data_IF_444749393631
#
_entry.id   IF_444749393631
#
_cell.length_a   1.000
_cell.length_b   1.000
_cell.length_c   1.000
_cell.angle_alpha   90.00
_cell.angle_beta   90.00
_cell.angle_gamma   90.00
#
_symmetry.space_group_name_H-M   'P 1'
#
loop_
_entity.id
_entity.type
_entity.pdbx_description
1 polymer ?
#
# COMPACT_ATOMS: atom_id res chain seq x y z
N UNK A 1 -49.98 -40.12 -34.21
CA UNK A 1 -48.47 -41.44 -34.25
C UNK A 1 -47.79 -40.56 -35.03
N UNK A 2 -46.36 -41.03 -34.23
CA UNK A 2 -45.01 -39.92 -34.41
C UNK A 2 -44.88 -39.05 -33.36
N UNK A 3 -43.54 -39.00 -32.93
CA UNK A 3 -42.53 -39.92 -32.36
C UNK A 3 -41.46 -39.10 -31.45
N UNK A 4 -40.96 -39.55 -30.49
CA UNK A 4 -40.33 -39.24 -29.56
C UNK A 4 -38.94 -38.84 -29.98
N UNK A 5 -38.43 -38.01 -29.47
CA UNK A 5 -36.33 -37.78 -29.53
C UNK A 5 -36.27 -36.91 -27.97
N UNK A 6 -36.24 -37.05 -27.27
CA UNK A 6 -35.16 -37.07 -26.38
C UNK A 6 -33.94 -36.14 -26.70
N UNK A 7 -34.06 -35.87 -25.30
CA UNK A 7 -33.12 -34.49 -24.43
C UNK A 7 -31.76 -34.41 -25.43
N UNK A 8 -31.46 -33.02 -24.70
CA UNK A 8 -30.00 -32.84 -23.97
C UNK A 8 -29.68 -31.41 -24.12
N UNK A 9 -29.80 -30.40 -23.21
CA UNK A 9 -28.72 -29.69 -22.65
C UNK A 9 -29.00 -27.97 -23.13
N UNK A 10 -29.00 -27.27 -22.34
CA UNK A 10 -28.27 -25.96 -22.27
C UNK A 10 -26.71 -25.78 -22.37
N UNK A 11 -26.11 -24.73 -22.31
CA UNK A 11 -25.61 -23.98 -21.75
C UNK A 11 -25.37 -22.70 -22.80
N UNK A 12 -25.43 -21.52 -22.24
CA UNK A 12 -25.45 -20.52 -22.56
C UNK A 12 -23.46 -20.18 -22.88
N UNK A 13 -22.82 -20.04 -23.72
CA UNK A 13 -21.42 -19.52 -24.37
C UNK A 13 -21.72 -18.15 -23.96
N UNK A 14 -21.22 -17.73 -22.91
CA UNK A 14 -20.96 -16.22 -22.23
C UNK A 14 -19.40 -15.89 -22.78
N UNK A 15 -18.98 -15.42 -23.83
CA UNK A 15 -17.80 -15.00 -24.16
C UNK A 15 -17.43 -14.11 -23.39
N UNK A 16 -16.89 -14.23 -22.20
CA UNK A 16 -15.98 -12.90 -21.69
C UNK A 16 -14.68 -12.64 -22.07
N UNK A 17 -14.47 -11.69 -22.68
CA UNK A 17 -12.90 -11.61 -23.28
C UNK A 17 -11.89 -11.68 -22.16
N UNK A 18 -11.23 -12.08 -22.09
CA UNK A 18 -9.60 -11.91 -22.08
C UNK A 18 -9.12 -11.22 -21.08
N UNK A 19 -9.00 -12.37 -19.81
CA UNK A 19 -8.01 -11.49 -18.72
C UNK A 19 -7.05 -11.04 -18.82
N UNK A 20 -7.09 -9.50 -18.45
CA UNK A 20 -5.78 -9.08 -18.50
C UNK A 20 -4.74 -9.31 -17.43
N UNK A 21 -4.01 -10.62 -17.77
CA UNK A 21 -2.70 -11.27 -17.30
C UNK A 21 -1.73 -10.61 -16.63
N UNK A 22 -1.83 -9.21 -16.37
CA UNK A 22 -0.65 -8.26 -15.84
C UNK A 22 0.54 -9.57 -14.98
N UNK A 23 1.24 -10.18 -15.67
CA UNK A 23 2.32 -11.21 -15.37
C UNK A 23 2.72 -10.54 -13.54
N UNK A 24 2.64 -11.01 -13.00
CA UNK A 24 3.49 -10.53 -11.56
C UNK A 24 4.44 -10.11 -11.80
N UNK A 25 4.99 -8.69 -11.65
CA UNK A 25 6.04 -8.15 -11.29
C UNK A 25 6.81 -9.35 -10.27
N UNK A 26 7.55 -9.88 -10.47
CA UNK A 26 8.06 -10.64 -9.54
C UNK A 26 9.49 -9.67 -8.97
N UNK A 27 8.39 -9.21 -8.10
CA UNK A 27 8.94 -8.40 -6.37
C UNK A 27 9.11 -9.36 -5.42
N UNK A 28 10.90 -9.36 -5.39
CA UNK A 28 11.17 -10.57 -4.36
C UNK A 28 10.32 -10.39 -2.86
N UNK A 29 10.80 -11.35 -2.22
CA UNK A 29 10.03 -11.63 -0.86
C UNK A 29 11.01 -10.83 -0.34
N UNK A 30 11.42 -9.71 -0.37
CA UNK A 30 12.57 -8.72 0.92
C UNK A 30 11.67 -8.97 2.27
N UNK A 31 12.23 -9.29 2.77
CA UNK A 31 12.11 -9.84 4.01
C UNK A 31 11.63 -10.50 4.97
N UNK A 32 10.41 -11.10 4.61
CA UNK A 32 8.89 -11.87 5.11
C UNK A 32 8.51 -11.10 6.38
N UNK A 33 8.48 -10.13 6.71
CA UNK A 33 8.24 -9.04 7.58
C UNK A 33 6.86 -8.39 6.91
N UNK A 34 6.40 -7.97 7.94
CA UNK A 34 4.88 -6.67 7.51
C UNK A 34 5.21 -5.62 6.92
N UNK A 35 5.32 -5.69 5.21
CA UNK A 35 5.37 -4.36 5.02
C UNK A 35 4.69 -3.26 5.68
N UNK A 36 5.17 -2.11 5.19
CA UNK A 36 4.61 -0.62 5.74
C UNK A 36 3.52 -0.50 4.92
N UNK A 37 2.51 0.33 5.26
CA UNK A 37 1.25 0.23 4.79
C UNK A 37 1.36 1.21 4.42
N UNK A 38 0.60 1.68 3.03
CA UNK A 38 0.31 3.10 2.30
C UNK A 38 -0.81 3.00 1.26
N UNK A 39 -1.43 4.35 1.30
CA UNK A 39 -2.55 4.47 0.64
C UNK A 39 -2.67 5.54 -0.14
N UNK A 40 -3.92 5.66 -1.53
CA UNK A 40 -3.75 6.57 -2.24
C UNK A 40 -5.22 7.37 -2.11
N UNK A 41 -5.56 8.29 -3.04
CA UNK A 41 -7.02 8.68 -2.96
C UNK A 41 -8.19 8.15 -2.84
N UNK A 42 -7.86 7.47 -3.09
CA UNK A 42 -9.40 5.91 -3.53
C UNK A 42 -9.41 5.43 -1.76
N UNK A 43 -8.35 4.66 -1.21
CA UNK A 43 -8.09 4.21 0.01
C UNK A 43 -8.62 5.55 0.65
N UNK A 44 -8.01 6.76 0.50
CA UNK A 44 -9.05 7.37 1.39
C UNK A 44 -10.23 7.72 1.60
N UNK A 45 -10.70 8.11 0.76
CA UNK A 45 -11.94 8.21 0.59
C UNK A 45 -12.90 7.13 1.09
N UNK A 46 -12.26 5.90 0.56
CA UNK A 46 -12.90 5.15 1.33
C UNK A 46 -13.20 4.46 2.64
N UNK A 47 -11.72 4.58 3.50
CA UNK A 47 -12.02 4.26 4.42
C UNK A 47 -11.60 5.18 5.57
N UNK A 48 -11.17 6.34 5.27
CA UNK A 48 -11.61 7.90 6.19
C UNK A 48 -12.03 9.32 5.51
N UNK A 49 -12.97 8.93 4.96
CA UNK A 49 -14.10 9.81 4.27
C UNK A 49 -14.05 11.09 4.64
N UNK A 50 -13.99 11.49 6.23
CA UNK A 50 -13.97 12.56 6.82
C UNK A 50 -12.67 13.35 6.47
N UNK A 51 -11.32 12.99 6.96
CA UNK A 51 -9.76 13.38 6.41
C UNK A 51 -9.98 13.39 4.40
N UNK A 52 -10.66 12.58 3.90
CA UNK A 52 -10.81 12.60 2.22
C UNK A 52 -11.20 13.86 1.80
N UNK A 53 -12.24 14.28 2.41
CA UNK A 53 -13.04 15.48 2.36
C UNK A 53 -12.41 17.15 2.89
N UNK A 54 -11.31 16.76 3.72
CA UNK A 54 -10.59 18.11 4.00
C UNK A 54 -9.17 18.44 3.31
N UNK A 55 -8.88 17.25 2.56
CA UNK A 55 -7.81 17.21 1.63
C UNK A 55 -7.95 17.33 0.46
N UNK A 56 -9.09 16.71 -0.20
CA UNK A 56 -8.89 16.25 -1.42
C UNK A 56 -9.68 17.38 -2.46
N UNK A 57 -9.45 18.65 -2.00
CA UNK A 57 -9.58 19.68 -3.14
C UNK A 57 -8.27 20.63 -3.34
N UNK A 58 -7.17 20.18 -2.32
CA UNK A 58 -6.21 20.90 -2.43
C UNK A 58 -5.11 19.69 -2.37
N UNK A 59 -5.09 18.48 -2.58
CA UNK A 59 -4.17 17.21 -2.68
C UNK A 59 -4.46 16.12 -3.51
N UNK A 60 -3.67 15.48 -3.78
CA UNK A 60 -3.93 14.06 -4.83
C UNK A 60 -2.95 13.66 -3.97
N UNK A 61 -3.25 12.09 -3.77
CA UNK A 61 -2.21 11.04 -2.92
C UNK A 61 -2.40 10.04 -3.88
N UNK A 62 -1.06 9.81 -3.85
CA UNK A 62 -0.70 8.34 -4.26
C UNK A 62 0.69 7.54 -3.81
N UNK A 63 0.69 6.06 -4.17
CA UNK A 63 1.45 5.15 -3.29
C UNK A 63 2.72 5.50 -3.47
N UNK A 64 3.55 5.62 -2.46
CA UNK A 64 5.19 6.17 -2.82
C UNK A 64 5.96 4.91 -3.05
N UNK A 65 7.12 4.61 -4.13
CA UNK A 65 7.91 3.65 -4.05
C UNK A 65 8.86 3.41 -2.16
N UNK A 66 8.24 2.15 -2.17
CA UNK A 66 8.86 1.68 -0.67
C UNK A 66 9.73 0.25 -0.95
N UNK A 67 10.93 0.51 -0.44
CA UNK A 67 12.30 -0.63 -0.52
C UNK A 67 12.69 -0.85 0.85
N UNK A 68 13.28 -2.14 0.52
CA UNK A 68 13.65 -2.96 2.23
C UNK A 68 14.97 -3.45 1.97
N UNK A 69 16.29 -2.66 1.69
CA UNK A 69 17.60 -2.57 1.89
C UNK A 69 18.14 -3.72 2.24
N UNK A 70 18.37 -4.88 2.05
CA UNK A 70 19.09 -5.60 3.09
C UNK A 70 18.36 -5.76 4.82
N UNK A 71 17.41 -5.92 4.20
CA UNK A 71 15.92 -5.55 5.63
C UNK A 71 16.53 -5.33 6.89
N UNK A 72 17.35 -3.97 6.74
CA UNK A 72 18.06 -3.21 7.52
C UNK A 72 17.67 -1.87 7.42
N UNK A 73 16.85 -1.53 6.96
CA UNK A 73 15.79 -0.44 6.32
C UNK A 73 14.54 0.05 5.62
N UNK A 74 14.11 1.02 5.58
CA UNK A 74 12.36 1.21 5.32
C UNK A 74 12.72 2.56 4.21
N UNK A 75 12.86 2.04 3.14
CA UNK A 75 12.67 3.48 2.47
C UNK A 75 12.02 3.59 1.87
N UNK A 76 10.87 5.04 1.86
CA UNK A 76 10.23 5.19 1.25
C UNK A 76 9.99 6.85 0.32
N UNK A 77 9.78 6.55 -1.35
CA UNK A 77 10.52 7.82 -1.89
C UNK A 77 9.20 8.38 -2.69
N UNK A 78 8.83 9.28 -2.71
CA UNK A 78 8.20 10.49 -3.86
C UNK A 78 8.69 10.70 -4.84
N UNK A 79 7.79 10.66 -5.90
CA UNK A 79 8.57 11.43 -7.51
C UNK A 79 8.21 13.04 -6.74
N UNK A 80 8.93 13.98 -6.95
CA UNK A 80 8.45 15.15 -7.35
C UNK A 80 7.61 15.91 -8.09
N UNK A 81 6.84 16.98 -7.98
CA UNK A 81 7.45 17.32 -6.57
C UNK A 81 6.32 16.85 -5.60
N UNK A 82 5.86 15.81 -5.16
CA UNK A 82 5.05 15.51 -4.37
C UNK A 82 5.87 15.17 -2.97
N UNK A 83 5.03 15.31 -1.76
CA UNK A 83 5.58 15.24 -0.35
C UNK A 83 5.09 14.15 0.45
N UNK A 84 5.85 13.59 1.42
CA UNK A 84 5.78 12.22 2.14
C UNK A 84 4.46 13.14 2.91
N UNK A 85 3.17 11.95 2.83
CA UNK A 85 2.43 12.39 3.92
C UNK A 85 2.47 10.95 5.05
N UNK A 86 1.68 11.28 5.98
CA UNK A 86 1.19 10.17 7.08
C UNK A 86 -0.21 10.08 7.46
N UNK A 87 -0.81 9.17 7.54
CA UNK A 87 -2.25 8.69 7.71
C UNK A 87 -1.70 7.54 9.70
N UNK A 88 -2.52 8.26 10.34
CA UNK A 88 -2.88 7.45 11.61
C UNK A 88 -3.49 6.76 11.69
N UNK A 89 -4.10 5.79 12.52
CA UNK A 89 -5.21 5.02 12.60
C UNK A 89 -6.65 5.63 12.84
N UNK A 90 -6.20 6.71 14.02
CA UNK A 90 -7.37 7.52 14.11
C UNK A 90 -7.72 8.26 12.97
N UNK A 91 -7.40 8.04 11.44
CA UNK A 91 -7.61 9.22 10.58
C UNK A 91 -6.72 10.57 10.86
N UNK A 92 -6.14 10.88 11.41
CA UNK A 92 -5.21 12.06 11.65
C UNK A 92 -3.84 11.72 10.45
N UNK A 93 -3.91 12.86 9.43
CA UNK A 93 -3.38 13.00 8.25
C UNK A 93 -2.60 14.27 8.37
N UNK A 94 -1.14 14.24 8.31
CA UNK A 94 0.09 15.06 8.47
C UNK A 94 0.97 15.13 6.78
N UNK A 95 0.08 16.06 6.22
CA UNK A 95 1.14 16.48 5.01
C UNK A 95 2.78 16.99 5.27
N UNK A 96 3.73 16.42 4.73
CA UNK A 96 4.93 16.64 4.89
C UNK A 96 5.37 17.51 6.22
N UNK A 97 5.11 15.74 7.11
CA UNK A 97 5.49 16.18 8.88
C UNK A 97 7.00 16.41 9.01
N UNK A 98 7.11 17.26 9.95
CA UNK A 98 8.66 17.61 10.08
C UNK A 98 9.44 16.36 10.39
N UNK A 99 10.47 16.77 9.79
CA UNK A 99 11.38 15.68 9.84
C UNK A 99 11.61 15.00 8.63
N UNK A 100 10.33 14.46 7.84
CA UNK A 100 10.26 13.37 6.90
C UNK A 100 10.52 14.37 5.50
N UNK A 101 11.44 13.92 5.06
CA UNK A 101 11.77 14.47 3.60
C UNK A 101 11.73 12.95 2.41
N UNK A 102 11.25 13.58 1.31
CA UNK A 102 11.69 12.21 0.29
C UNK A 102 12.95 11.98 -0.38
N UNK A 103 14.00 10.99 -0.20
CA UNK A 103 13.38 10.15 0.05
C UNK A 103 13.00 9.54 1.95
N UNK A 104 12.73 9.25 2.58
CA UNK A 104 12.21 9.19 3.87
C UNK A 104 12.61 7.32 4.92
N UNK A 105 13.76 8.22 4.82
CA UNK A 105 14.58 6.41 5.82
C UNK A 105 14.39 6.31 6.66
N UNK A 106 13.38 5.28 6.85
CA UNK A 106 14.06 4.44 8.59
C UNK A 106 14.90 3.18 8.76
N UNK A 107 16.14 4.01 9.00
CA UNK A 107 16.93 3.30 9.55
C UNK A 107 17.31 2.78 11.09
N UNK A 108 18.08 1.94 11.43
CA UNK A 108 18.94 0.91 12.75
C UNK A 108 17.73 0.13 13.08
N UNK A 109 16.77 -0.58 12.18
CA UNK A 109 15.90 -1.47 12.39
C UNK A 109 16.54 -2.84 12.03
N UNK A 110 15.61 -3.86 11.97
CA UNK A 110 16.22 -5.07 11.04
C UNK A 110 14.73 -5.77 11.38
N UNK A 111 14.75 -6.53 10.53
CA UNK A 111 13.44 -8.22 10.07
C UNK A 111 13.67 -9.05 11.01
N UNK A 112 12.75 -9.53 11.82
CA UNK A 112 12.98 -10.25 12.73
C UNK A 112 11.64 -11.14 13.32
N UNK A 113 11.51 -12.49 13.67
CA UNK A 113 10.04 -13.29 13.67
C UNK A 113 9.28 -12.29 12.86
N UNK A 114 9.15 -11.82 11.85
CA UNK A 114 8.30 -11.68 10.98
C UNK A 114 7.56 -10.10 11.32
N UNK A 115 8.52 -9.98 12.08
CA UNK A 115 7.89 -8.37 12.75
C UNK A 115 9.85 -7.01 12.61
N UNK A 116 9.24 -5.97 12.48
CA UNK A 116 10.58 -4.95 12.36
C UNK A 116 11.01 -4.48 13.74
N UNK A 117 12.10 -4.49 14.39
CA UNK A 117 12.63 -4.31 15.15
C UNK A 117 13.41 -3.47 15.66
N UNK A 118 14.11 -2.42 16.18
CA UNK A 118 14.75 -1.80 16.53
C UNK A 118 16.60 -1.98 16.92
N UNK A 119 17.68 -2.08 16.03
CA UNK A 119 18.68 -2.17 16.29
C UNK A 119 19.11 -2.03 18.27
N UNK A 120 19.85 -2.38 18.55
CA UNK A 120 20.64 -2.08 20.12
C UNK A 120 20.04 -3.49 21.50
N UNK A 121 20.73 -3.01 22.15
CA UNK A 121 20.75 -4.03 23.31
C UNK A 121 19.36 -4.20 24.29
N UNK A 122 18.71 -5.15 23.20
CA UNK A 122 17.31 -5.69 23.84
C UNK A 122 16.44 -5.98 22.54
N UNK A 123 16.53 -5.36 21.49
CA UNK A 123 15.70 -5.53 20.36
C UNK A 123 13.64 -5.47 20.27
N UNK A 124 13.89 -4.24 20.64
CA UNK A 124 12.20 -4.44 20.64
C UNK A 124 11.58 -3.61 19.15
N UNK A 125 10.08 -4.57 19.36
CA UNK A 125 9.51 -3.99 18.00
C UNK A 125 8.75 -3.24 17.48
N UNK A 126 9.09 -2.65 16.92
CA UNK A 126 8.69 -1.10 16.02
C UNK A 126 7.39 -0.62 15.88
N UNK A 127 6.34 -0.89 16.55
CA UNK A 127 5.10 -0.26 16.55
C UNK A 127 4.72 0.91 15.38
N UNK A 128 5.45 1.79 14.98
CA UNK A 128 5.26 2.52 14.12
C UNK A 128 5.20 2.06 13.17
N UNK A 129 5.79 1.41 12.71
CA UNK A 129 5.39 0.68 11.15
C UNK A 129 4.19 -0.07 10.86
N UNK A 130 4.17 -0.51 12.16
CA UNK A 130 2.16 -1.19 12.22
C UNK A 130 1.25 0.51 11.97
N UNK A 131 1.21 0.96 12.72
CA UNK A 131 0.14 2.34 12.95
C UNK A 131 0.03 3.05 12.05
N UNK A 132 1.00 3.32 11.29
CA UNK A 132 1.47 5.01 10.61
C UNK A 132 1.29 4.17 8.59
N UNK A 133 0.32 4.83 7.78
CA UNK A 133 0.32 4.56 6.71
C UNK A 133 1.42 5.48 6.04
N UNK A 134 1.70 5.51 5.15
CA UNK A 134 2.62 6.42 4.27
C UNK A 134 1.98 6.69 2.76
N UNK A 135 1.53 7.96 2.42
CA UNK A 135 1.32 7.99 0.84
C UNK A 135 2.05 9.16 0.33
N UNK A 136 2.50 9.31 -0.96
CA UNK A 136 3.00 10.88 -1.55
C UNK A 136 1.59 11.77 -1.70
N UNK A 137 1.95 12.85 -1.31
CA UNK A 137 1.21 13.96 -1.93
C UNK A 137 1.04 14.99 -2.70
N UNK A 138 0.73 15.63 -4.09
CA UNK A 138 0.64 15.87 -4.74
C UNK A 138 -0.78 17.16 -4.27
N UNK A 139 0.19 18.45 -4.88
CA UNK A 139 0.14 19.89 -4.60
C UNK A 139 -0.64 20.26 -6.06
N UNK A 140 -2.09 19.96 -5.85
CA UNK A 140 -3.24 20.54 -7.70
C UNK A 140 -2.64 22.05 -7.66
#
# INVERSE_FOLDING_TARGET
MRVSYSSLFFFTLVIIPSEVNMAPCAIGDDCGCIKRGSFDSAHLETAFPQTYAQFNSTYTFTHPVITYPDCEAIISNCTAPAVITVLYENGTLIVSPKGMKTPNVLSGIYCGDAEWRMQGVGGSVDFNIRSVNVSCALKR
#
